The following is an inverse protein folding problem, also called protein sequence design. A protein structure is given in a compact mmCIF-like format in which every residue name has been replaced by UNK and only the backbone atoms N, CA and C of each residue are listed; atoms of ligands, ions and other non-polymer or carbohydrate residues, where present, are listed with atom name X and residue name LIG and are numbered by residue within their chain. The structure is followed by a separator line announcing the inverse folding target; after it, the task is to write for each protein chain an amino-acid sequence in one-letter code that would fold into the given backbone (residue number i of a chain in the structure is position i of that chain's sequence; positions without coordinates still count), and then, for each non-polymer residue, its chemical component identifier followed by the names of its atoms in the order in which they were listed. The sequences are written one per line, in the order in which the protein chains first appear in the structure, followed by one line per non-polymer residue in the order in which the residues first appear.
data_IF_523358123865
#
_entry.id   IF_523358123865
#
_cell.length_a   1.000
_cell.length_b   1.000
_cell.length_c   1.000
_cell.angle_alpha   90.00
_cell.angle_beta   90.00
_cell.angle_gamma   90.00
#
_symmetry.space_group_name_H-M   'P 1'
#
loop_
_entity.id
_entity.type
_entity.pdbx_description
1 polymer ?
#
# COMPACT_ATOMS: atom_id res chain seq x y z
N UNK A 1 51.19 -36.45 -2.10
CA UNK A 1 50.16 -36.85 -2.82
C UNK A 1 48.79 -36.59 -2.87
N UNK A 2 48.39 -36.33 -4.41
CA UNK A 2 46.86 -36.36 -4.55
C UNK A 2 45.88 -35.40 -3.97
N UNK A 3 45.12 -34.62 -4.68
CA UNK A 3 44.75 -33.82 -6.57
C UNK A 3 43.95 -32.69 -6.21
N UNK A 4 43.94 -31.91 -7.21
CA UNK A 4 43.31 -30.81 -7.52
C UNK A 4 41.94 -31.39 -8.24
N UNK A 5 41.13 -30.97 -8.29
CA UNK A 5 39.56 -31.00 -8.67
C UNK A 5 38.92 -29.39 -8.97
N UNK A 6 39.22 -28.73 -9.79
CA UNK A 6 38.56 -27.37 -10.15
C UNK A 6 37.17 -27.96 -10.64
N UNK A 7 36.14 -27.24 -9.89
CA UNK A 7 35.11 -26.90 -10.77
C UNK A 7 35.12 -25.05 -11.22
N UNK A 8 34.78 -25.18 -12.34
CA UNK A 8 34.48 -24.27 -13.11
C UNK A 8 33.22 -23.90 -13.02
N UNK A 9 32.25 -22.73 -11.83
CA UNK A 9 31.22 -22.57 -12.23
C UNK A 9 31.26 -20.88 -12.47
N UNK A 10 30.29 -19.89 -13.03
CA UNK A 10 30.43 -19.07 -13.81
C UNK A 10 30.03 -17.81 -12.98
N UNK A 11 30.60 -16.35 -12.79
CA UNK A 11 30.33 -14.88 -12.16
C UNK A 11 28.80 -14.68 -11.77
N UNK A 12 29.36 -14.37 -10.62
CA UNK A 12 28.60 -13.51 -9.69
C UNK A 12 27.65 -12.76 -10.41
N UNK A 13 26.64 -12.05 -9.73
CA UNK A 13 26.02 -10.65 -9.20
C UNK A 13 25.74 -10.21 -7.98
N UNK A 14 26.05 -9.40 -7.24
CA UNK A 14 26.39 -8.92 -6.36
C UNK A 14 25.48 -9.23 -4.74
N UNK A 15 25.19 -9.96 -3.86
CA UNK A 15 24.94 -10.17 -2.52
C UNK A 15 25.89 -9.53 -1.85
N UNK A 16 26.11 -7.86 -1.11
CA UNK A 16 26.63 -7.91 0.12
C UNK A 16 26.54 -8.71 1.75
N UNK A 17 27.55 -9.54 1.39
CA UNK A 17 27.32 -10.27 3.06
C UNK A 17 28.04 -9.55 3.73
N UNK A 18 27.04 -9.03 4.88
CA UNK A 18 28.05 -8.43 6.39
C UNK A 18 28.42 -9.67 7.30
N UNK A 19 29.73 -9.58 6.44
CA UNK A 19 30.60 -10.54 8.22
C UNK A 19 30.42 -10.54 9.21
N UNK A 20 29.30 -10.98 10.45
CA UNK A 20 29.65 -11.17 12.09
C UNK A 20 29.79 -11.96 11.96
N UNK A 21 31.14 -12.61 12.77
CA UNK A 21 31.58 -13.66 13.56
C UNK A 21 30.99 -13.61 14.67
N UNK A 22 30.28 -14.83 14.93
CA UNK A 22 30.02 -15.49 16.17
C UNK A 22 30.74 -16.69 16.45
N UNK A 23 31.39 -16.86 17.32
CA UNK A 23 32.27 -18.43 17.59
C UNK A 23 31.23 -19.32 18.31
N UNK A 24 31.25 -20.11 17.79
CA UNK A 24 30.63 -21.89 18.34
C UNK A 24 29.90 -21.74 19.72
N UNK A 25 29.08 -22.45 20.18
CA UNK A 25 28.33 -22.45 20.99
C UNK A 25 27.02 -23.28 20.79
N UNK A 26 26.73 -24.57 21.49
CA UNK A 26 25.24 -25.56 20.64
C UNK A 26 24.10 -24.43 21.39
N UNK A 27 22.88 -24.90 21.00
CA UNK A 27 22.06 -24.99 21.70
C UNK A 27 20.86 -24.62 20.48
N UNK A 28 20.13 -26.56 19.98
CA UNK A 28 19.28 -26.50 18.93
C UNK A 28 18.21 -26.18 19.85
N UNK A 29 17.69 -25.05 19.20
CA UNK A 29 16.27 -24.50 19.59
C UNK A 29 15.89 -23.04 18.90
N UNK A 30 16.64 -22.46 18.19
CA UNK A 30 16.29 -21.16 17.75
C UNK A 30 16.44 -21.42 16.07
N UNK A 31 15.08 -21.75 15.65
CA UNK A 31 15.18 -21.75 13.73
C UNK A 31 13.94 -20.91 13.53
N UNK A 32 13.25 -20.82 14.41
CA UNK A 32 11.67 -20.07 13.81
C UNK A 32 12.10 -18.49 14.51
N UNK A 33 12.52 -18.34 15.12
CA UNK A 33 12.65 -16.50 15.53
C UNK A 33 13.80 -15.72 14.93
N UNK A 34 14.65 -16.30 13.97
CA UNK A 34 15.19 -15.19 12.99
C UNK A 34 14.33 -15.05 11.70
N UNK A 35 14.15 -15.72 11.17
CA UNK A 35 12.99 -15.36 9.91
C UNK A 35 11.86 -14.33 10.37
N UNK A 36 11.17 -14.36 11.06
CA UNK A 36 10.42 -13.04 11.49
C UNK A 36 11.08 -12.25 12.11
N UNK A 37 12.43 -12.01 12.77
CA UNK A 37 13.03 -10.59 12.78
C UNK A 37 13.83 -9.60 11.72
N UNK A 38 13.96 -10.69 10.67
CA UNK A 38 14.30 -9.99 9.34
C UNK A 38 13.55 -9.13 8.68
N UNK A 39 11.83 -9.79 8.77
CA UNK A 39 10.94 -9.21 8.15
C UNK A 39 10.70 -7.47 8.82
N UNK A 40 11.13 -7.48 9.75
CA UNK A 40 10.79 -6.60 10.80
C UNK A 40 12.30 -5.07 9.83
N UNK A 41 13.14 -5.46 10.12
CA UNK A 41 14.13 -5.21 9.45
C UNK A 41 14.50 -4.95 8.22
N UNK A 42 13.17 -4.91 7.23
CA UNK A 42 12.99 -4.37 6.07
C UNK A 42 11.84 -3.47 5.83
N UNK A 43 11.32 -3.20 7.26
CA UNK A 43 10.07 -2.11 6.84
C UNK A 43 10.80 -1.01 7.32
N UNK A 44 11.56 -0.30 6.63
CA UNK A 44 12.40 0.55 6.05
C UNK A 44 11.61 1.78 5.55
N UNK A 45 11.52 2.96 6.02
CA UNK A 45 11.04 4.23 6.05
C UNK A 45 11.75 5.22 5.10
N UNK A 46 11.09 5.16 3.98
CA UNK A 46 12.34 6.07 3.15
C UNK A 46 10.69 7.44 2.80
N UNK A 47 11.36 9.38 2.38
CA UNK A 47 11.26 9.59 1.70
C UNK A 47 10.24 9.57 0.18
N UNK A 48 9.18 10.55 0.29
CA UNK A 48 8.52 10.28 -0.69
C UNK A 48 8.79 10.39 -2.11
N UNK A 49 9.66 11.31 -2.39
CA UNK A 49 10.81 11.91 -3.10
C UNK A 49 12.19 11.40 -3.35
N UNK A 50 12.47 10.33 -2.82
CA UNK A 50 13.36 8.93 -2.71
C UNK A 50 13.00 8.20 -3.91
N UNK A 51 14.06 7.77 -4.54
CA UNK A 51 14.60 6.38 -6.03
C UNK A 51 13.97 5.22 -4.99
N UNK A 52 14.25 5.04 -3.83
CA UNK A 52 14.10 3.62 -2.84
C UNK A 52 12.52 3.43 -3.13
N UNK A 53 11.45 4.24 -3.14
CA UNK A 53 10.02 3.75 -2.50
C UNK A 53 9.25 4.09 -3.75
N UNK A 54 9.34 4.79 -4.83
CA UNK A 54 8.58 5.16 -6.26
C UNK A 54 7.85 5.28 -5.66
N UNK A 55 6.69 6.76 -5.18
CA UNK A 55 5.45 6.78 -5.39
C UNK A 55 4.55 7.14 -5.77
N UNK A 56 5.35 7.67 -6.93
CA UNK A 56 4.45 8.42 -8.27
C UNK A 56 3.90 7.24 -9.31
N UNK A 57 3.00 7.64 -9.80
CA UNK A 57 2.18 6.37 -10.80
C UNK A 57 0.86 6.46 -9.99
N UNK A 58 0.14 5.40 -10.80
CA UNK A 58 -1.05 4.38 -10.47
C UNK A 58 -0.84 3.42 -10.24
N UNK A 59 -1.59 2.78 -9.14
CA UNK A 59 -1.80 1.84 -7.82
C UNK A 59 -2.80 1.00 -7.58
N UNK A 60 -2.96 0.24 -7.66
CA UNK A 60 -4.12 -0.64 -6.85
C UNK A 60 -3.51 -1.54 -6.34
N UNK A 61 -4.84 -1.09 -4.85
CA UNK A 61 -4.97 -1.92 -3.99
C UNK A 61 -4.87 -3.56 -3.81
N UNK A 62 -4.02 -4.43 -3.44
CA UNK A 62 -3.93 -5.82 -3.24
C UNK A 62 -3.91 -6.45 -2.22
N UNK A 63 -4.01 -5.45 -1.12
CA UNK A 63 -3.87 -6.56 0.19
C UNK A 63 -3.65 -5.17 1.26
N UNK A 64 -4.57 -4.85 2.50
CA UNK A 64 -4.56 -4.40 3.43
C UNK A 64 -5.18 -4.55 4.82
N UNK A 65 -4.41 -4.08 5.69
CA UNK A 65 -5.15 -4.53 7.17
C UNK A 65 -5.62 -3.29 8.17
N UNK A 66 -6.15 -3.63 9.24
CA UNK A 66 -6.34 -2.29 10.01
C UNK A 66 -6.04 -2.55 11.20
N UNK A 67 -5.63 -1.97 12.78
CA UNK A 67 -5.37 -1.85 13.87
C UNK A 67 -6.60 -1.38 14.54
N UNK A 68 -8.40 -0.95 14.23
CA UNK A 68 -8.92 -0.24 14.33
C UNK A 68 -10.34 -1.18 14.20
N UNK A 69 -11.45 -0.93 15.23
CA UNK A 69 -12.39 -1.52 14.54
C UNK A 69 -13.55 -1.03 13.60
N UNK A 70 -13.02 0.22 13.20
CA UNK A 70 -13.44 1.46 11.85
C UNK A 70 -12.84 0.80 10.55
N UNK A 71 -11.92 0.16 10.39
CA UNK A 71 -11.30 -0.42 9.47
C UNK A 71 -11.67 -2.10 9.46
N UNK A 72 -11.49 -2.54 10.93
CA UNK A 72 -12.40 -4.17 10.38
C UNK A 72 -13.69 -4.30 9.86
N UNK A 73 -14.27 -3.15 9.88
CA UNK A 73 -15.69 -2.93 9.20
C UNK A 73 -15.84 -2.52 7.89
N UNK A 74 -14.66 -1.82 7.77
CA UNK A 74 -14.97 -0.96 6.32
C UNK A 74 -14.35 -2.09 5.16
N UNK A 75 -13.18 -2.52 5.50
CA UNK A 75 -11.97 -3.44 4.45
C UNK A 75 -12.67 -4.55 4.01
N UNK A 76 -13.67 -5.42 4.56
CA UNK A 76 -14.23 -6.55 3.92
C UNK A 76 -15.15 -5.74 3.10
N UNK A 77 -15.80 -4.67 3.59
CA UNK A 77 -16.74 -3.98 2.55
C UNK A 77 -15.81 -3.54 0.91
N UNK A 78 -14.71 -3.37 1.06
CA UNK A 78 -14.33 -2.96 -0.06
C UNK A 78 -13.91 -4.00 -1.01
N UNK A 79 -14.01 -3.48 -2.64
CA UNK A 79 -14.13 -4.90 -3.78
C UNK A 79 -12.35 -4.59 -4.39
N UNK A 80 -12.46 -2.96 -4.17
CA UNK A 80 -11.41 -2.39 -5.29
C UNK A 80 -10.73 -1.57 -5.06
N UNK A 81 -9.69 -0.99 -4.75
CA UNK A 81 -9.00 0.56 -4.70
C UNK A 81 -8.28 0.73 -5.45
N UNK A 82 -8.27 2.22 -6.62
CA UNK A 82 -7.58 2.53 -7.04
C UNK A 82 -6.52 4.11 -6.75
N UNK A 83 -5.74 3.85 -6.99
CA UNK A 83 -4.67 5.30 -6.10
C UNK A 83 -4.22 6.20 -7.13
N UNK A 84 -3.84 7.41 -7.30
CA UNK A 84 -3.32 8.16 -8.46
C UNK A 84 -2.68 9.04 -7.43
N UNK A 85 -1.23 8.77 -7.62
CA UNK A 85 -0.25 9.94 -7.14
C UNK A 85 0.29 10.57 -7.94
N UNK A 86 0.48 11.84 -7.39
CA UNK A 86 1.27 12.76 -8.64
C UNK A 86 1.38 14.10 -7.91
N UNK A 87 2.98 14.24 -8.34
CA UNK A 87 3.06 15.22 -7.63
C UNK A 87 3.08 17.14 -8.11
N UNK A 88 2.69 17.88 -7.52
CA UNK A 88 2.23 19.00 -8.01
C UNK A 88 3.28 20.06 -8.68
N UNK A 89 2.93 20.86 -9.48
CA UNK A 89 4.02 21.48 -9.85
C UNK A 89 5.13 22.71 -8.67
N UNK A 90 4.53 22.49 -7.65
CA UNK A 90 5.47 23.25 -6.64
C UNK A 90 6.30 22.31 -5.78
N UNK A 91 6.41 21.16 -6.44
CA UNK A 91 7.07 20.36 -5.72
C UNK A 91 7.05 19.92 -4.29
N UNK A 92 6.45 20.20 -3.21
CA UNK A 92 5.77 20.31 -1.93
C UNK A 92 4.47 19.24 -2.17
N UNK A 93 3.94 19.53 -2.63
CA UNK A 93 2.48 18.64 -2.23
C UNK A 93 2.33 17.49 -3.68
N UNK A 94 1.74 15.86 -3.42
CA UNK A 94 1.26 15.26 -3.63
C UNK A 94 0.02 15.69 -3.75
N UNK A 95 -0.65 15.45 -4.97
CA UNK A 95 -2.39 14.97 -5.33
C UNK A 95 -2.59 13.65 -4.87
N UNK A 96 -3.14 13.18 -4.20
CA UNK A 96 -3.68 11.56 -3.78
C UNK A 96 -4.99 11.60 -3.98
N UNK A 97 -5.66 11.18 -5.03
CA UNK A 97 -6.57 11.05 -5.86
C UNK A 97 -6.99 9.22 -5.68
N UNK A 98 -7.61 8.56 -4.88
CA UNK A 98 -7.95 7.49 -3.96
C UNK A 98 -9.80 6.90 -4.73
N UNK A 99 -9.73 6.00 -5.18
CA UNK A 99 -11.24 5.63 -5.48
C UNK A 99 -11.43 4.05 -5.09
N UNK A 100 -12.28 4.27 -4.75
CA UNK A 100 -12.97 2.59 -4.17
C UNK A 100 -14.04 2.36 -4.84
N UNK A 101 -14.30 0.79 -5.13
CA UNK A 101 -15.50 0.42 -4.93
C UNK A 101 -16.05 -0.76 -3.88
N UNK A 102 -17.17 -0.18 -3.41
CA UNK A 102 -17.56 -0.57 -2.12
C UNK A 102 -18.76 -1.67 -1.90
N UNK A 103 -18.85 -2.41 -1.40
CA UNK A 103 -19.93 -3.97 -1.34
C UNK A 103 -21.32 -2.75 -1.19
N UNK A 104 -22.22 -2.74 -1.91
CA UNK A 104 -23.49 -1.68 -1.50
C UNK A 104 -24.21 -2.69 -1.13
N UNK A 105 -24.42 -3.74 -1.11
CA UNK A 105 -25.47 -4.88 -0.30
C UNK A 105 -25.62 -4.93 1.37
N UNK A 106 -24.96 -3.69 2.39
CA UNK A 106 -25.42 -3.63 3.40
C UNK A 106 -25.89 -2.42 4.43
N UNK A 107 -26.28 -2.01 3.43
CA UNK A 107 -27.48 -0.58 3.33
C UNK A 107 -29.06 -0.97 3.06
N UNK A 108 -29.82 -1.24 3.95
CA UNK A 108 -31.44 -1.21 3.57
C UNK A 108 -31.96 -0.07 3.06
N UNK A 109 -31.47 0.70 2.04
CA UNK A 109 -32.00 1.71 1.13
C UNK A 109 -31.63 1.63 -0.14
N UNK A 110 -33.00 0.75 -1.32
CA UNK A 110 -33.04 0.34 -2.37
C UNK A 110 -31.82 0.57 -3.56
N UNK A 111 -30.62 0.72 -3.29
CA UNK A 111 -29.28 0.37 -4.49
C UNK A 111 -28.97 -1.07 -4.31
N UNK A 112 -29.24 -1.78 -5.12
CA UNK A 112 -28.95 -2.52 -5.76
C UNK A 112 -27.69 -2.49 -6.30
N UNK A 113 -26.49 -2.35 -6.28
CA UNK A 113 -24.83 -2.06 -6.68
C UNK A 113 -23.87 -1.48 -6.19
N UNK A 114 -23.01 -1.89 -6.63
CA UNK A 114 -21.60 -1.25 -6.02
C UNK A 114 -21.54 -0.20 -5.95
N UNK A 115 -20.96 1.04 -4.62
CA UNK A 115 -21.01 1.99 -4.38
C UNK A 115 -19.66 2.29 -4.54
N UNK A 116 -19.54 3.79 -5.42
CA UNK A 116 -18.18 4.44 -6.13
C UNK A 116 -17.74 5.71 -4.85
N UNK A 117 -17.09 5.33 -3.86
CA UNK A 117 -16.31 6.44 -2.78
C UNK A 117 -14.98 6.80 -3.38
N UNK A 118 -14.99 8.14 -3.74
CA UNK A 118 -13.25 8.58 -3.99
C UNK A 118 -13.20 9.64 -3.17
N UNK A 119 -11.58 9.09 -2.88
CA UNK A 119 -10.96 10.61 -1.72
C UNK A 119 -10.49 11.89 -2.56
N UNK A 120 -10.56 12.76 -2.27
CA UNK A 120 -9.27 13.49 -3.41
C UNK A 120 -8.57 14.06 -2.23
N UNK A 121 -6.99 13.90 -1.77
CA UNK A 121 -6.21 14.32 -0.86
C UNK A 121 -4.91 15.58 -1.42
N UNK A 122 -4.47 16.05 -0.59
CA UNK A 122 -3.01 17.05 -0.61
C UNK A 122 -2.22 16.52 0.09
N UNK A 123 -1.60 15.46 -0.17
CA UNK A 123 0.01 15.33 0.94
C UNK A 123 0.98 16.51 1.16
N UNK A 124 1.25 16.48 1.94
CA UNK A 124 2.47 17.80 2.36
C UNK A 124 3.67 16.90 2.13
N UNK A 125 4.74 17.11 1.24
CA UNK A 125 6.25 16.52 1.17
C UNK A 125 6.67 17.68 2.09
N UNK A 126 7.42 16.78 3.74
CA UNK A 126 8.31 17.60 4.84
C UNK A 126 9.29 18.31 3.87
N UNK A 127 9.63 19.06 4.32
CA UNK A 127 10.66 19.54 4.23
C UNK A 127 12.18 19.14 4.57
N UNK A 128 12.31 18.38 5.87
CA UNK A 128 13.04 17.87 6.58
C UNK A 128 13.39 16.22 6.22
N UNK A 129 14.90 16.33 5.32
CA UNK A 129 14.87 14.80 4.86
C UNK A 129 15.41 13.67 5.97
N UNK A 130 14.68 14.20 7.29
CA UNK A 130 14.91 13.35 8.58
C UNK A 130 13.23 12.82 8.99
N UNK A 131 12.25 13.38 7.95
CA UNK A 131 10.78 13.39 8.19
C UNK A 131 10.47 12.15 7.00
N UNK A 132 10.28 10.86 7.76
CA UNK A 132 9.78 9.97 6.55
C UNK A 132 8.25 9.59 6.78
N UNK A 133 7.66 10.73 6.78
CA UNK A 133 6.11 10.66 6.85
C UNK A 133 5.25 11.32 6.08
N UNK A 134 4.57 11.64 5.11
CA UNK A 134 3.74 12.75 4.80
C UNK A 134 2.51 13.10 5.20
N UNK A 135 2.58 14.39 5.69
CA UNK A 135 1.08 14.42 6.44
C UNK A 135 -0.02 14.91 5.31
N UNK A 136 -1.08 14.01 5.96
CA UNK A 136 -2.42 15.29 5.24
C UNK A 136 -2.76 16.29 5.72
N UNK A 137 -2.77 17.49 4.97
CA UNK A 137 -3.03 18.73 5.29
C UNK A 137 -4.24 19.05 4.38
N UNK A 138 -5.19 19.80 5.12
CA UNK A 138 -6.53 20.37 4.62
C UNK A 138 -7.34 19.65 3.36
N UNK A 139 -8.61 19.56 3.95
CA UNK A 139 -9.76 19.27 2.98
C UNK A 139 -10.08 18.40 2.52
N UNK A 140 -9.52 17.14 2.40
CA UNK A 140 -10.48 15.92 1.78
C UNK A 140 -11.50 16.26 1.13
N UNK A 141 -11.49 15.78 -0.36
CA UNK A 141 -13.25 15.61 -0.45
C UNK A 141 -13.50 14.47 -1.07
N UNK A 142 -14.90 13.38 0.05
CA UNK A 142 -15.42 12.44 -0.14
C UNK A 142 -16.64 12.93 -1.38
N UNK A 143 -16.27 12.40 -2.35
CA UNK A 143 -17.22 11.86 -3.48
C UNK A 143 -18.02 10.71 -3.40
N UNK A 144 -19.14 10.58 -2.99
CA UNK A 144 -20.18 9.62 -3.05
C UNK A 144 -21.05 9.57 -3.78
N UNK A 145 -20.58 8.57 -5.28
CA UNK A 145 -21.86 8.71 -6.39
C UNK A 145 -22.27 10.48 -7.15
N UNK A 146 -21.24 11.23 -7.10
CA UNK A 146 -20.87 12.74 -7.66
C UNK A 146 -21.57 13.35 -6.44
N UNK A 147 -21.88 13.12 -5.23
CA UNK A 147 -22.02 14.22 -4.10
C UNK A 147 -20.80 14.26 -3.01
N UNK A 148 -20.18 15.48 -3.67
CA UNK A 148 -19.07 15.91 -2.51
C UNK A 148 -19.69 17.01 -1.21
N UNK A 149 -18.63 16.32 -0.66
CA UNK A 149 -18.75 16.77 1.09
C UNK A 149 -17.10 17.09 1.64
N UNK A 150 -16.53 17.93 2.52
CA UNK A 150 -15.57 18.03 3.14
C UNK A 150 -15.45 16.78 4.01
N UNK A 151 -14.32 15.97 3.88
CA UNK A 151 -13.96 15.34 4.87
C UNK A 151 -13.15 16.06 5.66
N UNK A 152 -13.12 15.41 7.23
CA UNK A 152 -12.26 16.25 8.22
C UNK A 152 -11.28 15.09 8.50
N UNK A 153 -10.45 15.05 7.60
CA UNK A 153 -8.91 13.99 8.68
C UNK A 153 -7.93 14.42 8.48
N UNK A 154 -6.83 14.68 9.32
CA UNK A 154 -5.29 14.53 9.51
C UNK A 154 -5.35 13.15 9.55
N UNK A 155 -3.88 12.57 8.78
CA UNK A 155 -3.15 11.46 8.84
C UNK A 155 -1.55 11.82 8.54
N UNK A 156 -0.96 10.94 9.02
CA UNK A 156 0.58 11.08 8.40
C UNK A 156 0.45 9.40 7.85
N UNK A 157 1.47 9.74 6.66
CA UNK A 157 1.85 8.48 5.80
C UNK A 157 3.02 8.08 5.95
N UNK A 158 3.53 7.27 6.21
CA UNK A 158 4.72 6.63 5.58
C UNK A 158 4.84 5.69 4.32
N UNK A 159 5.24 5.94 3.42
CA UNK A 159 6.03 4.48 3.01
C UNK A 159 7.34 4.24 3.29
N UNK A 160 7.12 2.41 2.96
CA UNK A 160 8.02 1.69 3.28
C UNK A 160 8.63 1.25 1.98
N UNK A 161 10.00 1.19 1.96
CA UNK A 161 10.60 0.38 1.20
C UNK A 161 10.16 -1.27 0.78
N UNK A 162 9.83 -1.15 -0.65
CA UNK A 162 9.17 -2.36 -1.38
C UNK A 162 9.65 -2.94 -2.50
N UNK A 163 9.13 -4.09 -3.55
CA UNK A 163 9.82 -4.00 -4.75
C UNK A 163 9.24 -2.97 -5.72
N UNK A 164 10.03 -3.30 -7.01
CA UNK A 164 10.00 -2.05 -7.92
C UNK A 164 8.85 -1.87 -8.63
N UNK A 165 7.56 -2.78 -8.34
CA UNK A 165 6.23 -2.71 -9.23
C UNK A 165 4.92 -2.60 -8.25
N UNK A 166 5.53 -2.60 -6.62
CA UNK A 166 5.29 -2.72 -5.07
C UNK A 166 5.15 -1.19 -4.50
N UNK A 167 3.77 -0.50 -4.04
CA UNK A 167 4.37 0.68 -3.03
C UNK A 167 3.39 -0.33 -1.61
N UNK A 168 4.03 0.36 -0.27
CA UNK A 168 3.64 -0.13 0.80
C UNK A 168 3.24 0.94 1.24
N UNK A 169 2.50 1.21 2.16
CA UNK A 169 2.30 2.81 2.80
C UNK A 169 1.63 2.13 4.34
N UNK A 170 2.01 3.02 5.59
CA UNK A 170 1.51 2.79 6.95
C UNK A 170 0.67 4.05 7.18
N UNK A 171 -0.50 4.14 7.29
CA UNK A 171 -1.38 5.55 6.98
C UNK A 171 -1.73 5.61 8.87
N UNK A 172 -1.27 6.34 8.95
CA UNK A 172 -2.25 6.59 10.88
C UNK A 172 -2.47 7.44 11.31
N UNK A 173 -3.73 7.97 11.25
CA UNK A 173 -4.71 8.65 11.85
C UNK A 173 -5.65 8.40 13.37
N UNK A 174 -5.38 9.50 14.00
CA UNK A 174 -5.81 9.58 15.24
C UNK A 174 -7.49 8.84 15.25
N UNK A 175 -8.38 9.33 14.52
CA UNK A 175 -9.93 9.16 14.16
C UNK A 175 -10.22 7.82 13.39
N UNK A 176 -9.50 7.26 12.66
CA UNK A 176 -9.82 6.25 12.07
C UNK A 176 -8.52 4.96 11.75
N UNK A 177 -7.40 4.99 12.53
CA UNK A 177 -6.40 4.50 13.32
C UNK A 177 -5.55 4.17 12.50
N UNK A 178 -4.67 2.79 12.70
CA UNK A 178 -3.36 2.79 11.41
C UNK A 178 -4.33 1.36 10.54
N UNK A 179 -3.25 2.11 9.45
CA UNK A 179 -3.78 1.02 8.05
C UNK A 179 -2.47 0.72 7.73
N UNK A 180 -2.09 -0.89 7.28
CA UNK A 180 -0.70 -1.29 5.96
C UNK A 180 -1.50 -1.46 5.00
N UNK A 181 -1.21 -0.78 3.95
CA UNK A 181 -1.53 -1.06 2.54
C UNK A 181 -0.59 -1.25 1.68
N UNK A 182 -1.21 -2.40 0.97
CA UNK A 182 -0.01 -2.74 -0.28
C UNK A 182 -0.76 -3.23 -1.01
N UNK A 183 -0.26 -1.85 -2.48
CA UNK A 183 -0.21 -1.95 -3.84
C UNK A 183 0.77 -2.34 -4.99
N UNK A 184 0.16 -3.12 -5.58
CA UNK A 184 0.90 -2.92 -6.84
C UNK A 184 0.34 -1.79 -8.18
N UNK A 185 1.40 -1.63 -9.01
CA UNK A 185 1.43 -0.49 -9.98
C UNK A 185 0.41 -1.13 -11.10
N UNK A 186 -0.33 -0.24 -11.62
CA UNK A 186 -1.38 -0.63 -12.69
C UNK A 186 -0.54 -1.40 -13.53
N UNK A 187 -1.62 -2.59 -14.31
CA UNK A 187 -1.55 -3.51 -15.18
C UNK A 187 -0.73 -4.82 -14.29
N UNK A 188 0.23 -4.22 -13.48
CA UNK A 188 1.06 -5.84 -12.85
C UNK A 188 0.16 -6.66 -10.70
N UNK A 189 -0.62 -5.93 -11.14
CA UNK A 189 -2.04 -6.56 -10.22
C UNK A 189 -2.94 -7.83 -10.94
N UNK A 190 -2.68 -7.76 -12.26
CA UNK A 190 -3.33 -8.99 -13.25
C UNK A 190 -2.89 -10.16 -12.74
N UNK A 191 -2.14 -10.70 -12.44
CA UNK A 191 -1.23 -11.54 -11.93
C UNK A 191 -1.77 -12.53 -10.67
N UNK A 192 -3.40 -12.47 -10.47
CA UNK A 192 -4.28 -12.88 -8.94
C UNK A 192 -2.65 -13.75 -8.05
N UNK A 193 -2.57 -14.90 -8.62
CA UNK A 193 -1.62 -15.95 -8.13
C UNK A 193 -0.42 -15.75 -8.04
N UNK A 194 -0.04 -14.50 -8.30
CA UNK A 194 1.54 -13.96 -7.57
C UNK A 194 0.71 -13.30 -6.22
N UNK A 195 -0.16 -12.92 -6.45
CA UNK A 195 -0.82 -11.83 -5.52
C UNK A 195 -1.23 -13.35 -4.34
N UNK A 196 -1.17 -13.61 -4.36
CA UNK A 196 -1.80 -15.16 -3.79
C UNK A 196 -0.82 -15.44 -2.71
N UNK A 197 0.42 -15.72 -3.60
CA UNK A 197 1.99 -16.60 -2.77
C UNK A 197 2.42 -15.34 -2.31
N UNK A 198 2.30 -13.75 -2.71
CA UNK A 198 2.72 -13.06 -1.40
C UNK A 198 2.02 -12.71 -0.24
N UNK A 199 0.81 -13.42 0.19
CA UNK A 199 -0.06 -12.99 1.10
C UNK A 199 0.55 -13.31 2.27
N UNK A 200 1.13 -14.38 2.38
CA UNK A 200 1.62 -14.72 3.74
C UNK A 200 3.02 -14.18 3.95
N UNK A 201 3.65 -13.10 3.43
CA UNK A 201 5.00 -12.25 3.47
C UNK A 201 4.19 -10.75 3.93
N UNK A 202 2.83 -10.61 3.31
CA UNK A 202 2.19 -9.15 3.87
C UNK A 202 1.43 -9.59 5.59
N UNK A 203 1.18 -10.46 5.56
CA UNK A 203 1.04 -10.84 7.02
C UNK A 203 1.94 -10.91 7.73
N UNK A 204 2.59 -11.28 7.85
CA UNK A 204 4.11 -11.50 8.62
C UNK A 204 4.57 -10.35 8.68
N UNK A 205 4.89 -9.45 7.77
CA UNK A 205 4.95 -8.38 7.85
C UNK A 205 4.22 -7.18 8.53
N UNK A 206 2.79 -7.10 8.57
CA UNK A 206 1.91 -6.78 9.67
C UNK A 206 1.53 -7.52 10.93
N UNK A 207 1.85 -8.44 11.10
CA UNK A 207 1.87 -9.42 12.41
C UNK A 207 3.58 -8.67 13.08
N UNK A 208 4.71 -8.52 12.56
CA UNK A 208 6.22 -7.17 12.85
C UNK A 208 5.27 -5.98 12.82
N UNK A 209 4.80 -5.02 12.17
CA UNK A 209 4.26 -4.09 12.55
C UNK A 209 3.45 -4.16 13.93
N UNK A 210 2.87 -5.04 14.42
CA UNK A 210 1.66 -5.06 15.45
C UNK A 210 0.38 -4.96 15.00
N UNK A 211 0.03 -5.04 13.73
CA UNK A 211 -1.42 -5.40 13.63
C UNK A 211 -2.30 -6.87 13.59
N UNK A 212 -3.38 -7.01 13.96
CA UNK A 212 -3.89 -7.86 14.70
C UNK A 212 -4.01 -8.29 12.23
N UNK A 213 -4.32 -9.71 12.17
CA UNK A 213 -3.93 -10.09 11.02
C UNK A 213 -5.58 -10.88 10.95
N UNK A 214 -6.57 -9.98 10.82
CA UNK A 214 -7.84 -10.13 10.61
C UNK A 214 -8.81 -9.52 9.77
N UNK A 215 -10.08 -9.68 9.16
CA UNK A 215 -10.35 -8.65 8.60
C UNK A 215 -9.82 -7.71 7.31
N UNK A 216 -8.90 -8.43 6.49
CA UNK A 216 -8.37 -8.39 5.59
C UNK A 216 -8.89 -7.83 4.49
N UNK A 217 -8.47 -7.01 4.00
CA UNK A 217 -8.42 -6.58 2.28
C UNK A 217 -7.99 -7.54 1.61
N UNK A 218 -8.14 -8.58 1.04
CA UNK A 218 -7.68 -8.99 -0.61
C UNK A 218 -8.19 -8.87 -1.60
N UNK A 219 -7.43 -8.33 -2.90
CA UNK A 219 -7.66 -7.77 -4.00
C UNK A 219 -7.77 -9.21 -4.82
N UNK A 220 -9.21 -9.56 -5.55
CA UNK A 220 -9.65 -10.58 -6.08
C UNK A 220 -9.55 -10.64 -7.73
N UNK A 221 -9.20 -9.61 -8.46
CA UNK A 221 -8.78 -9.47 -9.50
C UNK A 221 -9.95 -9.69 -10.83
N UNK A 222 -10.74 -9.32 -10.10
CA UNK A 222 -12.91 -9.08 -10.98
C UNK A 222 -13.25 -8.44 -10.77
N UNK A 223 -12.84 -7.21 -9.81
CA UNK A 223 -13.64 -6.21 -10.00
C UNK A 223 -13.21 -5.17 -10.24
N UNK A 224 -13.66 -4.35 -11.36
CA UNK A 224 -13.20 -3.05 -11.77
C UNK A 224 -13.32 -2.08 -11.25
N UNK A 225 -12.68 -0.80 -11.66
CA UNK A 225 -12.87 0.22 -10.58
C UNK A 225 -13.28 1.12 -11.19
N UNK A 226 -13.78 1.97 -10.02
CA UNK A 226 -14.22 3.56 -10.37
C UNK A 226 -13.61 4.42 -11.31
N UNK A 227 -14.12 4.93 -12.33
CA UNK A 227 -13.34 5.05 -13.28
C UNK A 227 -13.19 7.23 -12.82
N UNK A 228 -12.83 7.60 -13.76
CA UNK A 228 -13.23 9.25 -13.80
C UNK A 228 -14.72 9.52 -14.26
N UNK A 229 -15.31 10.24 -13.53
CA UNK A 229 -16.75 10.85 -14.46
C UNK A 229 -16.34 11.80 -15.28
N UNK A 230 -16.71 11.84 -16.36
CA UNK A 230 -16.39 12.67 -17.30
C UNK A 230 -16.90 14.02 -16.89
N UNK A 231 -16.54 14.81 -17.02
CA UNK A 231 -17.63 16.52 -16.80
C UNK A 231 -18.95 15.90 -17.95
N UNK A 232 -20.07 16.61 -17.70
CA UNK A 232 -21.13 16.22 -18.41
C UNK A 232 -21.12 16.73 -19.70
N UNK A 233 -21.42 16.16 -20.59
CA UNK A 233 -21.48 16.18 -22.09
C UNK A 233 -22.24 17.63 -22.36
N UNK A 234 -21.22 18.33 -22.69
CA UNK A 234 -22.30 20.02 -22.97
C UNK A 234 -23.59 19.74 -23.75
N UNK A 235 -24.46 19.82 -23.77
CA UNK A 235 -25.25 19.28 -24.44
C UNK A 235 -25.50 20.12 -25.70
N UNK A 236 -25.46 19.55 -26.93
CA UNK A 236 -25.36 20.25 -28.32
C UNK A 236 -26.49 20.83 -27.88
N UNK A 237 -26.02 22.07 -28.24
CA UNK A 237 -28.09 22.60 -28.60
C UNK A 237 -28.12 22.36 -29.90
N UNK A 238 -29.02 21.71 -30.33
CA UNK A 238 -29.71 21.63 -31.94
C UNK A 238 -29.91 23.05 -32.22
N UNK A 239 -29.65 23.45 -33.33
CA UNK A 239 -30.29 24.49 -34.18
C UNK A 239 -30.92 24.35 -35.35
#
# INVERSE_FOLDING_TARGET
FIGYYGIILPCASKTQTLHIFYSLGVHFGLFTRHTVGLLCIYSVRCGPNTDKCKVYGDWVLVWAVSDNPKGHELLPNVSSSHVEMKLRPDNKTIEYNERNVLLGNKVCVVFRGNICASYFLNLTIPDDDHEYYSPIHAGAIEENDGVRKPFNESAELDFLESCDDCMAILYNSKTIGRYLMIYKSDGHHRDVDQLKTAQADHEKQAKCLGFPVEHLFIYNGTTDFCHKKSAPEEKTAEH
#
